data_IF_392766740187
#
_entry.id   IF_392766740187
#
_cell.length_a   1.000
_cell.length_b   1.000
_cell.length_c   1.000
_cell.angle_alpha   90.00
_cell.angle_beta   90.00
_cell.angle_gamma   90.00
#
_symmetry.space_group_name_H-M   'P 1'
#
loop_
_entity.id
_entity.type
_entity.pdbx_description
1 polymer ?
#
# COMPACT_ATOMS: atom_id res chain seq x y z
N UNK A 1 2.63 -48.97 -36.74
CA UNK A 1 4.44 -48.55 -36.25
C UNK A 1 4.07 -47.45 -35.23
N UNK A 2 4.62 -48.06 -34.02
CA UNK A 2 4.69 -46.81 -32.54
C UNK A 2 6.19 -46.28 -32.95
N UNK A 3 6.18 -45.16 -33.17
CA UNK A 3 8.13 -44.24 -32.44
C UNK A 3 8.08 -44.64 -31.45
N UNK A 4 9.13 -44.18 -31.15
CA UNK A 4 10.13 -44.29 -29.65
C UNK A 4 9.32 -43.11 -29.24
N UNK A 5 9.25 -42.51 -29.41
CA UNK A 5 8.52 -41.05 -28.36
C UNK A 5 6.83 -41.14 -28.45
N UNK A 6 6.34 -42.41 -29.22
CA UNK A 6 4.76 -42.09 -29.12
C UNK A 6 4.21 -42.48 -27.55
N UNK A 7 3.62 -41.61 -26.82
CA UNK A 7 3.10 -41.67 -25.21
C UNK A 7 1.72 -42.96 -25.93
N UNK A 8 2.20 -44.22 -25.15
CA UNK A 8 0.98 -44.90 -25.18
C UNK A 8 -0.41 -44.80 -24.53
N UNK A 9 -1.20 -44.19 -25.19
CA UNK A 9 -2.69 -44.25 -24.10
C UNK A 9 -3.65 -45.39 -23.87
N UNK A 10 -3.92 -45.61 -22.68
CA UNK A 10 -4.41 -46.56 -22.00
C UNK A 10 -5.08 -47.51 -22.80
N UNK A 11 -5.80 -46.87 -23.81
CA UNK A 11 -6.93 -47.84 -24.58
C UNK A 11 -6.01 -49.10 -25.82
N UNK A 12 -4.89 -49.05 -25.66
CA UNK A 12 -4.05 -50.08 -26.68
C UNK A 12 -3.61 -50.82 -25.19
N UNK A 13 -4.62 -51.83 -25.12
CA UNK A 13 -4.15 -53.05 -23.88
C UNK A 13 -2.75 -54.59 -23.83
N UNK A 14 -1.52 -53.70 -25.00
CA UNK A 14 -0.58 -54.72 -25.11
C UNK A 14 -0.19 -54.82 -23.93
N UNK A 15 0.31 -55.88 -23.68
CA UNK A 15 0.93 -56.41 -22.28
C UNK A 15 2.70 -56.42 -23.03
N UNK A 16 2.61 -56.73 -24.54
CA UNK A 16 4.67 -56.82 -24.35
C UNK A 16 4.59 -56.26 -25.86
N UNK A 17 5.88 -55.94 -25.68
CA UNK A 17 6.49 -54.99 -26.43
C UNK A 17 7.98 -55.68 -27.60
N UNK A 18 7.83 -55.70 -28.72
CA UNK A 18 8.89 -56.53 -29.16
C UNK A 18 9.80 -55.33 -29.99
N UNK A 19 10.75 -54.59 -29.58
CA UNK A 19 11.88 -53.90 -29.74
C UNK A 19 12.47 -54.11 -31.04
N UNK A 20 12.73 -55.37 -31.71
CA UNK A 20 13.39 -55.35 -33.01
C UNK A 20 12.20 -55.28 -34.21
N UNK A 21 10.80 -55.50 -33.77
CA UNK A 21 10.06 -56.14 -35.14
C UNK A 21 9.32 -54.38 -34.73
N UNK A 22 9.19 -53.74 -33.34
CA UNK A 22 8.54 -52.45 -33.35
C UNK A 22 6.82 -52.48 -33.37
N UNK A 23 6.54 -53.71 -32.59
CA UNK A 23 5.26 -54.09 -32.59
C UNK A 23 4.95 -54.46 -31.34
N UNK A 24 3.47 -54.32 -30.63
CA UNK A 24 2.94 -54.45 -29.29
C UNK A 24 2.16 -55.44 -29.29
N UNK A 25 2.19 -56.77 -28.19
CA UNK A 25 1.14 -57.71 -28.57
C UNK A 25 0.44 -58.08 -27.06
N UNK A 26 -0.54 -58.78 -27.08
CA UNK A 26 -1.22 -59.19 -25.70
C UNK A 26 -1.51 -60.52 -25.53
N UNK A 27 -0.40 -61.25 -26.16
CA UNK A 27 0.15 -62.61 -25.25
C UNK A 27 1.87 -62.34 -25.91
N UNK A 28 2.24 -62.98 -24.56
CA UNK A 28 3.38 -63.33 -24.59
C UNK A 28 4.65 -64.04 -26.06
N UNK A 29 5.64 -63.63 -26.45
CA UNK A 29 5.61 -63.97 -28.18
C UNK A 29 7.25 -64.08 -28.02
N UNK A 30 8.19 -65.43 -27.59
CA UNK A 30 9.18 -65.07 -27.61
C UNK A 30 10.18 -65.18 -26.03
N UNK A 31 11.63 -65.13 -26.17
CA UNK A 31 12.69 -65.05 -24.81
C UNK A 31 12.46 -63.76 -24.92
N UNK A 32 12.89 -62.99 -25.56
CA UNK A 32 13.89 -61.40 -25.73
C UNK A 32 12.13 -60.30 -25.74
N UNK A 33 11.21 -60.42 -24.51
CA UNK A 33 10.14 -59.80 -25.05
C UNK A 33 10.60 -58.48 -23.49
N UNK A 34 9.78 -57.21 -23.29
CA UNK A 34 9.48 -56.59 -22.15
C UNK A 34 8.37 -56.37 -21.83
N UNK A 35 7.56 -56.75 -20.66
CA UNK A 35 6.56 -56.56 -20.08
C UNK A 35 6.28 -55.34 -19.89
N UNK A 36 5.36 -55.15 -20.18
CA UNK A 36 4.59 -53.10 -20.41
C UNK A 36 3.75 -53.50 -19.19
N UNK A 37 4.49 -53.44 -18.01
CA UNK A 37 3.63 -53.35 -16.73
C UNK A 37 2.98 -51.82 -16.76
N UNK A 38 1.77 -51.84 -15.96
CA UNK A 38 1.05 -50.69 -15.87
C UNK A 38 2.24 -49.59 -15.05
N UNK A 39 2.83 -49.56 -15.41
CA UNK A 39 3.47 -47.74 -15.05
C UNK A 39 3.46 -46.91 -15.96
N UNK A 40 3.34 -45.72 -15.39
CA UNK A 40 2.63 -44.10 -15.67
C UNK A 40 4.31 -43.85 -16.16
N UNK A 41 5.27 -44.38 -17.18
CA UNK A 41 6.28 -44.46 -17.87
C UNK A 41 6.24 -44.75 -19.16
N UNK A 42 7.14 -43.78 -19.79
CA UNK A 42 7.51 -44.08 -21.27
C UNK A 42 8.92 -45.54 -21.13
N UNK A 43 8.63 -45.90 -22.49
CA UNK A 43 9.53 -46.95 -23.04
C UNK A 43 11.00 -47.28 -22.11
N UNK A 44 11.32 -45.65 -22.00
CA UNK A 44 12.80 -45.10 -21.07
C UNK A 44 13.15 -45.66 -19.88
N UNK A 45 12.26 -45.87 -19.18
CA UNK A 45 11.92 -46.04 -17.86
C UNK A 45 12.01 -44.47 -16.69
N UNK A 46 12.34 -43.69 -17.80
CA UNK A 46 12.59 -42.66 -17.27
C UNK A 46 11.20 -41.84 -16.66
N UNK A 47 11.18 -41.51 -15.40
CA UNK A 47 10.24 -40.55 -14.83
C UNK A 47 9.84 -39.43 -15.94
N UNK A 48 8.28 -39.59 -16.17
CA UNK A 48 8.68 -37.60 -16.97
C UNK A 48 8.71 -36.30 -16.25
N UNK A 49 9.93 -36.81 -15.33
CA UNK A 49 10.57 -35.69 -15.09
C UNK A 49 11.46 -35.19 -15.25
N UNK A 50 11.57 -35.30 -17.28
CA UNK A 50 12.45 -34.00 -17.35
C UNK A 50 12.46 -33.26 -16.28
N UNK A 51 13.82 -32.65 -15.89
CA UNK A 51 14.41 -31.58 -14.45
C UNK A 51 14.00 -30.41 -15.46
N UNK A 52 12.93 -29.95 -15.79
CA UNK A 52 11.87 -28.85 -16.25
C UNK A 52 11.56 -28.69 -14.70
N UNK A 53 12.50 -27.33 -14.19
CA UNK A 53 11.50 -26.76 -12.86
C UNK A 53 9.95 -26.86 -13.29
N UNK A 54 9.12 -27.17 -12.05
CA UNK A 54 7.90 -27.28 -11.91
C UNK A 54 7.02 -25.83 -12.59
N UNK A 55 7.08 -25.57 -14.01
CA UNK A 55 6.06 -24.71 -14.43
C UNK A 55 5.09 -23.70 -13.47
N UNK A 56 5.54 -22.53 -12.64
CA UNK A 56 3.87 -21.93 -11.99
C UNK A 56 3.55 -21.34 -12.94
N UNK A 57 1.97 -21.21 -12.39
CA UNK A 57 1.02 -20.31 -12.69
C UNK A 57 1.33 -18.62 -12.43
N UNK A 58 1.57 -17.67 -13.05
CA UNK A 58 1.52 -16.17 -13.04
C UNK A 58 -0.19 -15.69 -13.03
N UNK A 59 -0.81 -15.51 -12.18
CA UNK A 59 -2.15 -15.21 -12.28
C UNK A 59 -2.58 -13.64 -12.49
N UNK A 60 -1.52 -12.94 -12.60
CA UNK A 60 -1.74 -11.54 -12.71
C UNK A 60 -0.85 -11.41 -14.42
N UNK A 61 -0.10 -11.98 -14.83
CA UNK A 61 0.70 -12.06 -16.29
C UNK A 61 0.45 -12.26 -17.14
N UNK A 62 -0.78 -14.08 -16.55
CA UNK A 62 -1.52 -14.83 -17.60
C UNK A 62 -0.12 -15.61 -17.90
N UNK A 63 0.75 -16.20 -17.79
CA UNK A 63 2.00 -16.99 -18.25
C UNK A 63 2.71 -17.91 -17.29
N UNK A 64 3.28 -18.95 -17.86
CA UNK A 64 3.80 -20.14 -17.18
C UNK A 64 5.31 -19.52 -16.47
N UNK A 65 5.48 -19.26 -15.55
CA UNK A 65 7.19 -18.97 -14.98
C UNK A 65 7.95 -20.22 -13.82
N UNK A 66 9.01 -19.87 -13.50
CA UNK A 66 9.93 -20.88 -12.69
C UNK A 66 9.13 -20.77 -11.30
N UNK A 67 9.27 -19.46 -10.97
CA UNK A 67 8.51 -19.42 -9.33
C UNK A 67 7.21 -18.27 -9.15
N UNK A 68 6.69 -18.46 -8.51
CA UNK A 68 5.36 -17.49 -7.79
C UNK A 68 5.71 -17.08 -6.71
N UNK A 69 5.54 -15.69 -6.20
CA UNK A 69 4.84 -15.47 -4.81
C UNK A 69 3.52 -15.27 -4.57
N UNK A 70 3.39 -14.98 -3.48
CA UNK A 70 1.25 -14.97 -3.46
C UNK A 70 1.61 -13.66 -2.98
N UNK A 71 0.67 -13.32 -3.88
CA UNK A 71 0.36 -11.00 -3.75
C UNK A 71 -1.03 -11.77 -3.12
N UNK A 72 -1.52 -9.78 -3.19
CA UNK A 72 -3.19 -9.47 -2.49
C UNK A 72 -3.00 -8.90 -3.70
N UNK A 73 -4.75 -8.65 -4.56
CA UNK A 73 -5.18 -7.25 -5.00
C UNK A 73 -6.28 -7.13 -5.12
N UNK A 74 -6.87 -6.33 -4.32
CA UNK A 74 -8.61 -6.05 -3.90
C UNK A 74 -8.38 -6.73 -2.86
N UNK A 75 -8.01 -7.16 -1.75
CA UNK A 75 -7.99 -8.43 -0.95
C UNK A 75 -8.57 -9.68 -1.32
N UNK A 76 -7.70 -10.17 -2.91
CA UNK A 76 -7.54 -11.42 -2.64
C UNK A 76 -6.56 -12.13 -3.14
N UNK A 77 -6.32 -13.14 -2.66
CA UNK A 77 -5.39 -14.12 -2.87
C UNK A 77 -4.78 -13.92 -4.47
N UNK A 78 -3.22 -13.80 -5.09
CA UNK A 78 -3.01 -14.16 -6.24
C UNK A 78 -1.50 -14.57 -6.16
N UNK A 79 -1.34 -15.51 -7.57
CA UNK A 79 0.57 -16.10 -7.61
C UNK A 79 0.82 -15.40 -8.40
N UNK A 80 1.91 -14.52 -8.32
CA UNK A 80 2.59 -13.64 -9.24
C UNK A 80 4.11 -14.02 -9.78
N UNK A 81 4.42 -14.02 -10.77
CA UNK A 81 6.20 -14.23 -10.82
C UNK A 81 6.87 -13.27 -9.98
N UNK A 82 8.00 -14.47 -9.32
CA UNK A 82 8.99 -13.43 -8.49
C UNK A 82 9.77 -12.05 -9.10
N UNK A 83 10.02 -12.39 -10.69
CA UNK A 83 10.79 -11.32 -11.32
C UNK A 83 10.03 -10.51 -12.16
N UNK A 84 8.63 -10.60 -11.83
CA UNK A 84 7.59 -9.26 -12.29
C UNK A 84 7.09 -8.87 -10.87
N UNK A 85 7.37 -8.71 -10.17
CA UNK A 85 6.56 -7.90 -9.19
C UNK A 85 6.47 -5.99 -8.54
N UNK A 86 6.90 -5.72 -9.59
CA UNK A 86 6.65 -4.16 -10.15
C UNK A 86 5.92 -3.34 -9.79
N UNK A 87 4.68 -4.17 -9.88
CA UNK A 87 2.84 -3.55 -9.64
C UNK A 87 2.63 -4.06 -8.08
N UNK A 88 3.73 -4.31 -6.97
CA UNK A 88 3.44 -4.88 -5.64
C UNK A 88 4.20 -4.17 -4.92
N UNK A 89 3.55 -3.40 -3.51
CA UNK A 89 4.27 -2.76 -2.73
C UNK A 89 4.45 -4.14 -1.99
N UNK A 90 5.54 -4.24 -0.86
CA UNK A 90 5.96 -5.25 -0.14
C UNK A 90 5.51 -4.28 1.63
N UNK A 91 4.49 -5.29 2.46
CA UNK A 91 4.39 -4.49 3.44
C UNK A 91 5.51 -5.35 4.78
N UNK A 92 5.59 -4.71 5.75
CA UNK A 92 6.86 -5.27 6.26
C UNK A 92 6.40 -5.99 8.03
N UNK A 93 5.47 -5.40 8.26
CA UNK A 93 4.33 -5.61 9.39
C UNK A 93 3.80 -6.82 8.99
N UNK A 94 3.25 -6.83 8.08
CA UNK A 94 2.41 -8.02 7.12
C UNK A 94 3.40 -9.39 7.08
N UNK A 95 4.46 -9.14 6.02
CA UNK A 95 5.20 -10.01 5.59
C UNK A 95 4.85 -10.65 4.16
N UNK A 96 4.33 -10.05 3.29
CA UNK A 96 3.36 -9.82 2.48
C UNK A 96 3.26 -8.56 1.21
N UNK A 97 3.55 -9.10 0.11
CA UNK A 97 3.17 -7.98 -1.25
C UNK A 97 1.43 -7.95 -1.42
N UNK A 98 1.24 -6.77 -1.47
CA UNK A 98 0.24 -5.79 -2.37
C UNK A 98 0.29 -5.17 -3.51
N UNK A 99 -0.74 -5.22 -4.14
CA UNK A 99 -1.38 -4.37 -5.29
C UNK A 99 -1.19 -3.10 -4.93
N UNK A 100 0.08 -2.01 -5.34
CA UNK A 100 -0.27 -0.26 -5.33
C UNK A 100 -1.72 0.09 -5.51
N UNK A 101 -2.40 0.04 -5.74
CA UNK A 101 -3.89 0.55 -5.76
C UNK A 101 -4.39 0.21 -3.96
N UNK A 102 -4.10 -0.65 -3.75
CA UNK A 102 -4.56 -1.23 -2.03
C UNK A 102 -3.59 -0.65 -1.45
N UNK A 103 -2.33 -0.33 -1.58
CA UNK A 103 -1.22 0.58 -0.76
C UNK A 103 -1.07 1.90 -1.12
N UNK A 104 -0.78 3.10 0.42
CA UNK A 104 -0.48 3.89 0.56
C UNK A 104 1.16 3.86 1.51
N UNK A 105 1.92 5.28 1.46
CA UNK A 105 2.65 5.07 1.59
C UNK A 105 2.53 5.97 2.73
N UNK A 106 2.95 5.81 4.33
CA UNK A 106 2.71 6.54 5.52
C UNK A 106 3.07 8.05 5.37
N UNK A 107 2.46 9.24 5.68
CA UNK A 107 2.51 10.71 5.42
C UNK A 107 3.49 10.83 6.40
N UNK A 108 4.36 10.47 7.64
CA UNK A 108 4.82 10.37 8.54
C UNK A 108 5.89 9.73 8.05
N UNK A 109 6.01 8.35 8.23
CA UNK A 109 7.29 7.96 8.25
C UNK A 109 7.51 6.80 6.88
N UNK A 110 7.00 7.30 6.23
CA UNK A 110 7.35 6.73 4.60
C UNK A 110 6.92 5.29 4.46
N UNK A 111 6.46 4.21 5.49
CA UNK A 111 6.41 3.00 5.36
C UNK A 111 4.88 2.39 4.73
N UNK A 112 4.80 1.71 3.74
CA UNK A 112 3.65 0.89 3.15
C UNK A 112 2.89 0.56 4.32
N UNK A 113 1.66 0.57 3.86
CA UNK A 113 0.11 0.65 4.25
C UNK A 113 -0.81 0.18 3.50
N UNK A 114 -1.66 -0.80 3.88
CA UNK A 114 -2.92 -1.12 3.37
C UNK A 114 -3.57 0.55 3.47
N UNK A 115 -4.53 0.75 2.59
CA UNK A 115 -5.82 1.93 2.85
C UNK A 115 -6.75 1.81 3.62
N UNK A 116 -6.75 0.08 3.64
CA UNK A 116 -8.26 0.09 4.58
C UNK A 116 -7.55 -0.10 6.27
N UNK A 117 -6.38 -0.13 6.17
CA UNK A 117 -5.85 0.12 7.75
C UNK A 117 -5.16 1.19 8.39
N UNK A 118 -5.17 2.19 7.49
CA UNK A 118 -4.79 3.42 7.29
C UNK A 118 -5.59 4.34 7.98
N UNK A 119 -4.80 5.32 8.91
CA UNK A 119 -6.09 6.32 9.42
C UNK A 119 -5.50 7.44 7.96
N UNK A 120 -6.73 7.47 7.62
CA UNK A 120 -6.31 9.07 6.67
C UNK A 120 -6.86 10.38 7.72
N UNK A 121 -5.61 11.50 6.97
CA UNK A 121 -6.01 12.86 7.80
C UNK A 121 -6.28 13.73 6.34
N UNK A 122 -7.93 14.36 6.79
CA UNK A 122 -8.24 15.11 6.26
C UNK A 122 -7.36 16.69 5.61
N UNK A 123 -6.33 16.89 6.86
CA UNK A 123 -5.42 17.91 6.27
C UNK A 123 -4.48 18.11 5.54
N UNK A 124 -3.30 16.87 5.96
CA UNK A 124 -2.97 16.37 4.83
C UNK A 124 -3.03 15.93 3.47
N UNK A 125 -4.05 15.29 3.71
CA UNK A 125 -5.01 14.06 2.73
C UNK A 125 -3.65 12.86 2.34
N UNK A 126 -3.49 12.24 3.45
CA UNK A 126 -2.65 11.56 3.34
C UNK A 126 -3.39 10.05 4.41
N UNK A 127 -2.35 9.04 4.04
CA UNK A 127 -2.66 8.14 5.06
C UNK A 127 -1.69 8.01 5.94
N UNK A 128 -1.88 7.56 7.20
CA UNK A 128 -0.41 7.38 8.16
C UNK A 128 -1.55 5.76 8.68
N UNK A 129 0.35 5.49 9.20
CA UNK A 129 -0.22 4.07 9.66
C UNK A 129 -0.46 3.81 11.43
N UNK A 130 -0.66 5.21 11.88
CA UNK A 130 -1.29 4.83 13.43
C UNK A 130 -1.22 6.20 13.70
N UNK A 131 -1.90 6.85 14.79
CA UNK A 131 -2.32 7.75 15.83
C UNK A 131 -1.09 8.63 15.44
N UNK A 132 -0.07 8.47 15.98
CA UNK A 132 1.33 9.34 16.21
C UNK A 132 1.78 9.68 15.00
N UNK A 133 1.62 9.07 13.97
CA UNK A 133 2.28 9.57 12.71
C UNK A 133 1.12 10.29 12.36
N UNK A 134 0.09 9.87 12.32
CA UNK A 134 -0.80 10.74 12.32
C UNK A 134 -0.76 12.37 12.86
N UNK A 135 -0.45 12.33 13.82
CA UNK A 135 -0.69 13.97 14.92
C UNK A 135 0.37 14.22 14.27
N UNK A 136 1.59 14.07 13.81
CA UNK A 136 3.15 14.01 13.71
C UNK A 136 3.28 14.89 12.39
N UNK A 137 2.30 14.47 11.11
CA UNK A 137 2.16 14.97 10.05
C UNK A 137 1.10 15.60 9.91
N UNK A 138 0.19 16.08 10.58
CA UNK A 138 -0.77 17.27 10.74
C UNK A 138 0.49 18.45 11.86
N UNK A 139 0.94 17.76 12.61
CA UNK A 139 1.52 19.01 13.12
C UNK A 139 2.50 19.53 12.53
N UNK A 140 3.00 18.92 12.10
CA UNK A 140 4.37 19.79 11.04
C UNK A 140 3.71 19.97 9.57
N UNK A 141 2.36 19.73 9.23
CA UNK A 141 1.65 20.54 8.25
C UNK A 141 1.09 21.81 8.91
N UNK A 142 0.56 21.84 10.17
CA UNK A 142 0.51 23.68 11.12
C UNK A 142 1.83 24.42 11.40
N UNK A 143 2.51 23.61 11.57
CA UNK A 143 3.82 24.30 11.30
C UNK A 143 4.29 25.12 10.27
N UNK A 144 4.41 24.38 9.44
CA UNK A 144 4.41 25.01 7.87
C UNK A 144 4.42 26.12 7.19
N UNK A 145 2.53 26.15 7.79
CA UNK A 145 1.63 26.91 7.48
C UNK A 145 2.07 28.15 8.62
N UNK A 146 2.46 28.43 9.76
CA UNK A 146 2.44 29.22 10.65
C UNK A 146 3.91 29.71 10.27
N UNK A 147 4.82 29.06 9.93
CA UNK A 147 6.31 29.08 9.40
C UNK A 147 6.28 30.69 8.24
N UNK A 148 5.06 30.73 8.00
CA UNK A 148 4.83 32.24 7.26
C UNK A 148 4.14 33.36 7.68
N UNK A 149 4.23 33.23 9.16
CA UNK A 149 3.77 34.36 10.16
C UNK A 149 4.29 34.77 11.37
N UNK A 150 4.35 35.75 11.65
CA UNK A 150 4.88 36.04 12.69
C UNK A 150 4.18 35.07 14.57
N UNK A 151 3.37 34.70 14.33
CA UNK A 151 2.49 33.48 14.98
C UNK A 151 3.20 32.02 15.74
N UNK A 152 3.51 32.12 16.92
CA UNK A 152 4.23 30.47 17.35
C UNK A 152 3.28 29.97 17.27
N UNK A 153 3.11 28.44 17.30
CA UNK A 153 2.12 27.36 17.21
C UNK A 153 2.89 26.30 18.16
N UNK A 154 1.90 25.87 19.56
CA UNK A 154 2.23 24.74 20.32
C UNK A 154 0.83 24.02 20.61
N UNK A 155 0.66 23.29 19.25
CA UNK A 155 0.09 22.02 19.27
C UNK A 155 0.08 20.74 20.43
N UNK A 156 -0.77 20.36 20.79
CA UNK A 156 -0.69 18.83 22.08
C UNK A 156 -1.59 17.72 21.40
N UNK A 157 -0.96 16.70 21.79
CA UNK A 157 -1.69 15.05 21.51
C UNK A 157 -3.17 15.70 22.19
N UNK A 158 -3.74 16.01 22.94
CA UNK A 158 -5.32 16.65 23.26
C UNK A 158 -6.10 17.27 22.36
N UNK A 159 -5.84 17.73 21.36
CA UNK A 159 -6.33 18.38 20.54
C UNK A 159 -6.51 19.67 20.38
N UNK A 160 -5.62 20.75 21.66
CA UNK A 160 -5.79 21.95 21.78
C UNK A 160 -4.53 22.31 21.29
N UNK A 161 -4.22 23.87 20.32
CA UNK A 161 -3.69 24.33 20.30
C UNK A 161 -3.49 25.70 21.08
N UNK A 162 -2.33 25.97 21.14
CA UNK A 162 -2.33 27.72 21.90
C UNK A 162 -1.21 28.33 20.94
N UNK A 163 -1.38 29.48 20.66
CA UNK A 163 -0.85 30.28 19.28
C UNK A 163 -0.41 31.75 20.08
N UNK A 164 0.68 32.28 19.71
CA UNK A 164 1.23 33.06 20.64
C UNK A 164 1.99 33.90 19.89
N UNK A 165 1.71 35.71 19.62
CA UNK A 165 2.32 36.66 18.94
C UNK A 165 2.87 37.15 20.14
N UNK A 166 4.42 38.04 20.05
CA UNK A 166 4.57 38.96 20.67
C UNK A 166 3.85 40.62 20.07
N UNK A 167 3.34 41.34 21.33
CA UNK A 167 2.65 42.15 20.88
C UNK A 167 3.62 43.68 21.36
N UNK A 168 4.54 44.35 20.63
CA UNK A 168 5.08 45.80 21.19
C UNK A 168 4.72 46.57 21.35
N UNK A 169 3.55 47.10 21.08
CA UNK A 169 2.94 48.24 22.03
C UNK A 169 2.80 47.52 23.30
N UNK A 170 1.95 46.52 23.46
CA UNK A 170 1.67 46.45 24.87
C UNK A 170 2.90 45.82 25.57
N UNK A 171 4.48 45.59 24.73
CA UNK A 171 5.27 45.33 24.96
C UNK A 171 5.30 43.68 26.56
N UNK A 172 4.36 42.71 25.54
CA UNK A 172 3.65 41.56 26.22
C UNK A 172 3.67 40.70 25.27
N UNK A 173 3.20 39.02 25.04
CA UNK A 173 3.05 38.36 24.42
C UNK A 173 0.96 38.10 24.57
N UNK A 174 1.01 38.32 23.19
CA UNK A 174 -0.56 37.82 23.32
C UNK A 174 -0.55 36.35 23.26
N UNK A 175 -1.64 35.00 23.58
CA UNK A 175 -2.06 34.20 23.82
C UNK A 175 -3.26 33.52 23.44
N UNK A 176 -3.56 32.67 22.64
CA UNK A 176 -4.69 32.04 21.96
C UNK A 176 -4.33 30.94 22.43
N UNK A 177 -5.59 30.22 22.91
CA UNK A 177 -5.95 28.61 22.94
C UNK A 177 -7.33 28.46 22.32
N UNK A 178 -6.90 27.21 21.05
CA UNK A 178 -8.45 27.01 20.46
C UNK A 178 -7.76 25.36 20.13
N UNK A 179 -8.97 24.57 19.98
CA UNK A 179 -8.86 23.14 19.31
C UNK A 179 -7.83 23.61 17.85
N UNK A 180 -7.23 22.18 17.58
CA UNK A 180 -6.63 22.01 16.43
C UNK A 180 -7.43 22.22 15.70
N UNK A 181 -8.77 21.32 15.51
CA UNK A 181 -9.67 20.62 14.70
C UNK A 181 -10.22 22.06 13.86
N UNK A 182 -10.29 23.42 14.59
CA UNK A 182 -10.65 24.94 14.93
C UNK A 182 -9.34 25.42 13.83
N UNK A 183 -8.17 25.20 14.10
CA UNK A 183 -7.19 25.66 13.31
C UNK A 183 -7.49 24.77 11.72
N UNK A 184 -7.44 23.81 11.93
CA UNK A 184 -7.24 23.12 10.77
C UNK A 184 -8.18 23.64 9.96
N UNK A 185 -9.57 23.34 9.89
CA UNK A 185 -11.02 24.37 9.56
C UNK A 185 -9.92 25.30 8.50
N UNK A 186 -9.51 26.42 9.53
CA UNK A 186 -8.74 28.06 9.30
C UNK A 186 -8.24 27.62 8.08
N UNK A 187 -7.13 26.84 8.17
CA UNK A 187 -5.80 26.14 7.27
C UNK A 187 -6.19 25.77 5.83
N UNK A 188 -7.34 24.96 5.88
CA UNK A 188 -7.90 24.12 4.95
C UNK A 188 -8.38 25.52 3.92
N UNK A 189 -9.15 26.07 5.01
CA UNK A 189 -9.83 27.25 3.87
C UNK A 189 -8.97 28.24 3.88
N UNK A 190 -7.98 28.73 4.37
CA UNK A 190 -7.16 29.72 3.37
C UNK A 190 -6.31 28.63 2.31
N UNK A 191 -5.71 27.80 2.79
CA UNK A 191 -5.43 27.26 1.30
C UNK A 191 -6.20 26.79 0.12
N UNK A 192 -7.36 26.94 0.24
CA UNK A 192 -8.48 27.35 -0.50
C UNK A 192 -9.07 28.64 -1.33
N UNK A 193 -8.16 29.72 -0.43
CA UNK A 193 -8.49 30.66 -1.06
C UNK A 193 -10.01 31.30 -0.35
N UNK A 194 -9.98 31.12 0.63
CA UNK A 194 -11.31 31.57 1.24
C UNK A 194 -11.13 31.22 2.68
N UNK A 195 -12.03 32.80 3.51
CA UNK A 195 -12.00 33.16 5.17
C UNK A 195 -13.14 33.51 5.57
N UNK A 196 -13.72 32.89 6.49
CA UNK A 196 -15.01 32.78 6.79
C UNK A 196 -15.71 32.39 6.22
N UNK A 197 -16.01 31.38 4.86
CA UNK A 197 -16.53 31.02 3.83
C UNK A 197 -16.47 31.71 2.87
N UNK A 198 -15.90 33.09 2.99
CA UNK A 198 -15.67 33.90 1.61
C UNK A 198 -14.75 33.83 0.91
N UNK A 199 -14.71 34.10 -0.58
CA UNK A 199 -13.75 34.43 -0.91
C UNK A 199 -12.59 35.52 -1.26
N UNK A 200 -11.17 34.77 -0.84
CA UNK A 200 -10.14 36.07 -0.99
C UNK A 200 -9.90 36.35 -2.09
N UNK A 201 -9.49 37.64 -2.55
CA UNK A 201 -8.81 38.33 -3.85
C UNK A 201 -7.43 38.58 -3.13
N UNK A 202 -7.12 37.41 -4.90
CA UNK A 202 -5.44 37.24 -4.79
C UNK A 202 -4.76 36.48 -3.29
N UNK A 203 -5.47 35.09 -3.15
CA UNK A 203 -4.31 34.80 -2.06
C UNK A 203 -3.05 34.71 -2.09
N UNK A 204 -2.73 35.01 -0.60
CA UNK A 204 -0.88 35.34 -0.74
C UNK A 204 -0.67 35.10 0.74
N UNK A 205 0.55 34.33 0.69
CA UNK A 205 1.13 34.26 2.22
C UNK A 205 1.39 35.06 2.99
N UNK A 206 1.55 36.14 2.06
CA UNK A 206 2.33 37.11 2.93
C UNK A 206 1.13 38.06 3.92
N UNK A 207 -0.17 38.07 3.70
CA UNK A 207 -1.42 38.45 4.23
C UNK A 207 -1.85 37.26 5.27
N UNK A 208 -1.07 36.08 5.65
CA UNK A 208 -1.65 35.11 6.57
C UNK A 208 -1.69 35.43 8.05
N UNK A 209 -0.92 36.35 8.33
CA UNK A 209 -0.72 37.52 9.49
C UNK A 209 -1.75 38.21 9.48
N UNK A 210 -2.83 38.85 8.26
CA UNK A 210 -3.69 40.04 8.70
C UNK A 210 -4.86 38.83 8.74
N UNK A 211 -5.12 37.35 8.25
CA UNK A 211 -6.02 36.69 8.36
C UNK A 211 -5.77 35.93 9.67
N UNK A 212 -5.05 35.46 9.90
CA UNK A 212 -4.92 35.42 11.28
C UNK A 212 -5.10 36.20 12.69
N UNK A 213 -5.40 37.89 12.45
CA UNK A 213 -5.50 38.68 13.64
C UNK A 213 -6.79 38.64 13.37
N UNK A 214 -7.67 39.01 11.81
CA UNK A 214 -8.92 38.40 11.79
C UNK A 214 -9.39 37.42 12.56
N UNK A 215 -9.51 36.42 12.13
CA UNK A 215 -9.77 35.29 13.02
C UNK A 215 -9.95 35.33 14.74
N UNK A 216 -8.17 35.49 15.15
CA UNK A 216 -8.06 34.96 16.59
C UNK A 216 -8.84 36.41 16.97
N UNK A 217 -9.12 37.44 16.75
CA UNK A 217 -9.93 38.33 17.43
C UNK A 217 -11.11 38.13 17.51
N UNK A 218 -11.91 36.76 16.34
CA UNK A 218 -13.24 36.52 16.17
C UNK A 218 -13.46 35.58 17.27
N UNK A 219 -12.42 34.65 17.64
CA UNK A 219 -12.53 33.64 18.34
C UNK A 219 -12.28 34.25 19.95
N UNK A 220 -11.53 35.18 20.24
CA UNK A 220 -11.26 35.48 21.32
C UNK A 220 -12.03 36.53 21.72
N UNK A 221 -13.30 36.40 21.41
CA UNK A 221 -14.53 37.46 21.61
C UNK A 221 -15.62 36.51 21.83
N UNK A 222 -16.05 35.39 21.16
CA UNK A 222 -17.00 34.31 21.59
C UNK A 222 -16.35 33.53 22.82
N UNK A 223 -15.09 33.55 22.93
CA UNK A 223 -14.54 32.82 24.25
C UNK A 223 -14.41 33.67 25.46
N UNK A 224 -15.05 34.38 25.76
CA UNK A 224 -14.32 35.52 27.08
C UNK A 224 -13.36 34.22 28.10
N UNK A 225 -11.91 34.70 27.79
CA UNK A 225 -10.99 34.04 28.37
C UNK A 225 -10.94 33.96 29.90
N UNK A 226 -10.94 32.81 30.72
CA UNK A 226 -10.30 33.25 32.03
C UNK A 226 -9.18 33.65 32.10
N UNK A 227 -9.04 35.11 32.40
CA UNK A 227 -7.63 35.49 32.50
C UNK A 227 -7.39 34.53 34.08
N UNK A 228 -6.50 33.70 34.20
CA UNK A 228 -5.46 33.35 35.27
C UNK A 228 -3.92 34.88 35.45
N UNK A 229 -4.28 35.46 36.41
CA UNK A 229 -3.52 36.26 37.02
C UNK A 229 -2.54 36.12 37.08
N UNK A 230 -1.60 36.00 36.89
CA UNK A 230 -0.14 35.61 37.87
C UNK A 230 0.04 37.03 38.26
#
# INVERSE_FOLDING_TARGET
>A
NLGMDDVLSYQDSFKWYDIMARKAYNYPYGEDYYELDTTDRNLCGDEDDNGEESEEWDEYHQYYCEETRTCYRNGLEISVDVDCLDDFDYIESRNEYYHRDDTACCGCCGEHILKEDGLYSELTREYCCCELCKWEAENQYRKEFMGHTDYELCAKPDGTAEIVIWNEQAGAYRKFSIRTAVLDKLIMELRRGYLNGQPIENPDERHYNSYLDSFLSEVSYEYDTFEEAV
#
